data_IF_036997931340
#
_entry.id   IF_036997931340
#
_cell.length_a   1.000
_cell.length_b   1.000
_cell.length_c   1.000
_cell.angle_alpha   90.00
_cell.angle_beta   90.00
_cell.angle_gamma   90.00
#
_symmetry.space_group_name_H-M   'P 1'
#
loop_
_entity.id
_entity.type
_entity.pdbx_description
1 polymer ?
#
# COMPACT_ATOMS: atom_id res chain seq x y z
N UNK A 1 1.96 -5.12 -7.86
CA UNK A 1 0.65 -4.47 -7.61
C UNK A 1 -0.13 -6.11 -6.98
N UNK A 2 -0.64 -6.45 -7.97
CA UNK A 2 -1.57 -7.77 -8.17
C UNK A 2 -1.11 -8.91 -6.83
N UNK A 3 0.05 -8.85 -7.18
CA UNK A 3 0.56 -9.95 -5.91
C UNK A 3 0.70 -9.29 -4.61
N UNK A 4 0.86 -8.37 -4.59
CA UNK A 4 0.93 -7.68 -3.40
C UNK A 4 -0.26 -7.42 -2.29
N UNK A 5 -1.85 -7.74 -3.22
CA UNK A 5 -2.83 -7.10 -2.98
C UNK A 5 -3.53 -8.44 -2.49
N UNK A 6 -3.45 -9.63 -3.70
CA UNK A 6 -3.90 -10.80 -3.31
C UNK A 6 -3.32 -11.71 -2.76
N UNK A 7 -1.76 -12.04 -3.28
CA UNK A 7 -1.15 -13.13 -3.09
C UNK A 7 0.39 -12.76 -1.49
N UNK A 8 0.11 -12.11 -1.13
CA UNK A 8 0.39 -11.27 0.40
C UNK A 8 2.18 -10.89 0.24
N UNK A 9 2.62 -10.52 -1.18
CA UNK A 9 3.91 -10.79 -1.46
C UNK A 9 4.40 -9.31 -1.05
N UNK A 10 5.13 -9.43 -0.53
CA UNK A 10 5.66 -7.90 -0.10
C UNK A 10 6.11 -7.16 -1.33
N UNK A 11 5.66 -6.12 -1.33
CA UNK A 11 5.44 -5.12 -2.53
C UNK A 11 6.97 -4.12 -2.46
N UNK A 12 7.31 -4.56 -3.79
CA UNK A 12 8.99 -3.06 -4.00
C UNK A 12 8.51 -1.66 -3.20
N UNK A 13 8.68 -0.82 -2.92
CA UNK A 13 8.64 0.53 -2.78
C UNK A 13 7.64 1.34 -3.31
N UNK A 14 8.40 1.24 -4.50
CA UNK A 14 7.38 1.76 -5.81
C UNK A 14 5.94 1.26 -5.69
N UNK A 15 5.71 0.49 -6.30
CA UNK A 15 4.37 -0.64 -5.71
C UNK A 15 3.51 -0.48 -4.20
N UNK A 16 4.58 -0.31 -3.24
CA UNK A 16 3.73 0.21 -1.93
C UNK A 16 2.96 1.63 -1.88
N UNK A 17 4.11 2.37 -2.66
CA UNK A 17 3.52 3.68 -3.01
C UNK A 17 2.47 4.22 -3.64
N UNK A 18 2.15 3.58 -4.38
CA UNK A 18 1.15 3.52 -5.63
C UNK A 18 0.03 2.96 -4.57
N UNK A 19 0.09 1.77 -4.48
CA UNK A 19 -0.94 1.07 -3.29
C UNK A 19 -1.67 2.22 -2.46
N UNK A 20 -0.42 3.06 -1.47
CA UNK A 20 -1.23 3.28 -0.34
C UNK A 20 -1.60 4.84 -0.22
N UNK A 21 -1.00 5.96 -1.82
CA UNK A 21 -1.43 6.66 -2.52
C UNK A 21 -3.12 6.82 -3.16
N UNK A 22 -3.32 5.57 -3.53
CA UNK A 22 -4.74 5.08 -4.20
C UNK A 22 -5.93 4.57 -3.10
N UNK A 23 -5.06 3.77 -1.90
CA UNK A 23 -6.23 3.86 -0.78
C UNK A 23 -6.22 5.09 -0.15
N UNK A 24 -5.31 6.01 0.31
CA UNK A 24 -5.95 7.20 0.65
C UNK A 24 -6.90 7.84 0.04
N UNK A 25 -6.76 7.91 -0.86
CA UNK A 25 -8.09 8.23 -2.46
C UNK A 25 -9.54 8.01 -2.60
N UNK A 26 -9.24 6.69 -2.24
CA UNK A 26 -10.24 5.48 -2.40
C UNK A 26 -10.46 5.28 -4.09
N UNK A 27 -9.56 5.73 -5.17
CA UNK A 27 -9.01 5.40 -6.07
C UNK A 27 -8.30 4.44 -6.68
N UNK A 28 -8.49 3.00 -5.45
CA UNK A 28 -9.02 1.42 -6.15
C UNK A 28 -9.78 1.31 -6.63
N UNK A 29 -11.34 1.59 -6.35
CA UNK A 29 -12.90 1.10 -7.09
C UNK A 29 -12.33 1.60 -8.38
N UNK A 30 -11.50 2.67 -9.02
CA UNK A 30 -11.43 3.06 -10.27
C UNK A 30 -10.67 1.95 -11.23
N UNK A 31 -9.89 1.23 -10.90
CA UNK A 31 -8.89 -0.17 -11.19
C UNK A 31 -9.15 -1.40 -11.03
N UNK A 32 -10.19 -1.54 -10.26
CA UNK A 32 -10.79 -3.20 -9.93
C UNK A 32 -12.21 -3.04 -9.93
N UNK A 33 -12.38 -4.26 -10.34
CA UNK A 33 -13.92 -4.74 -10.53
C UNK A 33 -13.85 -5.94 -9.52
N UNK A 34 -14.31 -5.99 -8.35
CA UNK A 34 -14.41 -7.30 -7.27
C UNK A 34 -15.33 -7.46 -7.14
N UNK A 35 -16.06 -8.28 -6.19
CA UNK A 35 -16.99 -8.75 -5.72
C UNK A 35 -16.61 -8.03 -3.84
N UNK A 36 -18.03 -7.96 -3.14
CA UNK A 36 -18.04 -7.11 -1.55
C UNK A 36 -16.98 -7.59 -0.80
N UNK A 37 -16.90 -9.78 -1.07
CA UNK A 37 -15.65 -10.34 -0.52
C UNK A 37 -14.65 -9.35 -0.89
N UNK A 38 -14.23 -9.34 -2.06
CA UNK A 38 -12.99 -9.18 -2.63
C UNK A 38 -12.32 -7.74 -2.51
N UNK A 39 -13.58 -6.96 -2.26
CA UNK A 39 -13.14 -5.22 -1.81
C UNK A 39 -12.81 -5.68 -0.07
N UNK A 40 -13.81 -6.14 0.87
CA UNK A 40 -12.79 -6.52 1.81
C UNK A 40 -11.47 -6.50 2.21
N UNK A 41 -10.94 -7.72 0.96
CA UNK A 41 -9.68 -8.10 1.28
C UNK A 41 -8.41 -7.13 1.12
N UNK A 42 -8.74 -6.44 -0.37
CA UNK A 42 -8.07 -5.12 -1.05
C UNK A 42 -7.87 -4.12 -0.27
N UNK A 43 -8.94 -4.00 0.66
CA UNK A 43 -8.85 -2.47 1.29
C UNK A 43 -8.20 -3.07 2.94
N UNK A 44 -8.49 -4.20 3.36
CA UNK A 44 -7.84 -4.40 4.31
C UNK A 44 -5.80 -4.77 4.75
N UNK A 45 -6.01 -5.16 3.01
CA UNK A 45 -4.35 -5.29 2.85
C UNK A 45 -3.97 -4.08 2.42
N UNK A 46 -4.87 -3.07 1.57
CA UNK A 46 -4.31 -1.83 1.21
C UNK A 46 -3.79 -0.65 2.48
N UNK A 47 -4.75 -0.97 3.39
CA UNK A 47 -4.95 -0.34 4.66
C UNK A 47 -2.89 -0.77 5.52
N UNK A 48 -2.95 -1.96 5.79
CA UNK A 48 -1.56 -2.35 6.30
C UNK A 48 -0.38 -2.30 5.36
N UNK A 49 0.06 -1.95 3.72
CA UNK A 49 0.79 -1.76 3.40
C UNK A 49 0.53 0.12 3.48
N UNK A 50 -0.57 0.71 3.54
CA UNK A 50 -0.55 2.17 3.79
C UNK A 50 0.24 2.36 5.75
N UNK A 51 0.17 1.46 6.27
CA UNK A 51 0.57 1.57 7.51
C UNK A 51 1.90 1.54 7.29
N UNK A 52 2.65 0.63 6.13
CA UNK A 52 4.21 0.73 5.88
C UNK A 52 4.62 -1.02 6.28
N UNK A 53 3.43 -1.32 6.73
CA UNK A 53 3.88 -3.40 6.95
C UNK A 53 4.48 -3.37 6.34
N UNK A 54 4.99 -2.89 5.06
CA UNK A 54 5.85 -3.62 4.29
C UNK A 54 7.40 -3.70 4.23
N UNK A 55 7.79 -2.75 5.14
CA UNK A 55 8.94 -2.30 5.42
C UNK A 55 9.33 -3.32 6.63
N UNK A 56 10.87 -4.27 5.67
CA UNK A 56 11.41 -5.43 6.67
C UNK A 56 12.28 -4.57 7.81
N UNK A 57 11.81 -5.00 8.87
CA UNK A 57 12.58 -4.88 10.23
C UNK A 57 14.06 -5.00 10.74
N UNK A 58 14.54 -6.00 9.37
CA UNK A 58 15.93 -6.67 9.84
C UNK A 58 17.21 -5.20 9.58
N UNK A 59 16.56 -4.32 8.11
CA UNK A 59 17.51 -3.76 8.30
C UNK A 59 16.99 -3.11 6.55
N UNK A 60 16.16 -1.79 7.35
CA UNK A 60 14.96 -1.15 5.56
C UNK A 60 16.49 -0.18 4.67
N UNK A 61 16.70 -0.34 3.60
CA UNK A 61 17.27 0.48 2.96
C UNK A 61 16.96 1.96 2.90
N UNK A 62 17.80 3.09 2.95
CA UNK A 62 17.40 3.88 3.28
C UNK A 62 16.21 4.81 2.30
N UNK A 63 16.17 4.50 0.97
CA UNK A 63 15.27 4.45 0.12
C UNK A 63 13.88 4.47 0.54
N UNK A 64 14.02 3.24 0.93
CA UNK A 64 12.23 2.34 1.43
C UNK A 64 12.18 3.22 2.85
N UNK A 65 13.14 3.39 4.02
CA UNK A 65 12.69 4.67 4.86
C UNK A 65 11.96 6.05 4.24
N UNK A 66 13.21 6.23 3.54
CA UNK A 66 12.57 7.47 2.87
C UNK A 66 10.97 7.70 2.30
N UNK A 67 10.94 6.55 1.32
CA UNK A 67 9.63 6.69 0.80
C UNK A 67 8.51 6.44 2.22
N UNK A 68 8.70 5.38 3.12
CA UNK A 68 7.61 5.40 4.18
C UNK A 68 7.61 6.62 4.92
N UNK A 69 8.69 7.26 5.18
CA UNK A 69 7.71 8.46 5.76
C UNK A 69 7.71 9.94 4.65
N UNK A 70 7.93 10.05 3.45
CA UNK A 70 7.26 10.69 2.73
C UNK A 70 5.85 10.74 2.45
N UNK A 71 5.63 8.95 2.52
CA UNK A 71 4.23 8.53 2.22
C UNK A 71 3.63 8.95 3.71
N UNK A 72 3.63 8.84 4.81
CA UNK A 72 3.21 9.20 5.78
C UNK A 72 2.93 10.84 6.05
N UNK A 73 4.03 11.31 5.65
CA UNK A 73 3.89 12.94 5.11
C UNK A 73 2.79 13.57 4.11
N UNK A 74 2.74 12.53 2.93
CA UNK A 74 1.68 13.37 2.11
C UNK A 74 0.52 12.56 2.54
N UNK A 75 0.29 11.71 3.26
CA UNK A 75 -0.81 11.14 3.77
C UNK A 75 -1.76 12.13 4.83
N UNK A 76 -0.94 13.06 5.61
CA UNK A 76 -1.53 14.00 6.45
C UNK A 76 -2.30 15.75 5.55
N UNK A 77 -1.68 15.62 4.39
CA UNK A 77 -1.93 16.66 3.43
C UNK A 77 -3.13 16.18 2.60
N UNK A 78 -3.64 14.90 2.43
CA UNK A 78 -4.82 14.10 1.78
C UNK A 78 -6.05 13.98 2.32
#
# INVERSE_FOLDING_TARGET
MLAALFDHECPDPATAAIISLLHTVDGLDALLSLNDRGWTWVRDRAGEIASGGWVNGSEPDLPEFNLAVTMAAVRQAL
#
